data_IF_015454713873
#
_entry.id   IF_015454713873
#
_cell.length_a   1.000
_cell.length_b   1.000
_cell.length_c   1.000
_cell.angle_alpha   90.00
_cell.angle_beta   90.00
_cell.angle_gamma   90.00
#
_symmetry.space_group_name_H-M   'P 1'
#
loop_
_entity.id
_entity.type
_entity.pdbx_description
1 polymer ?
#
# COMPACT_ATOMS: atom_id res chain seq x y z
N UNK A 1 -16.64 -5.36 6.38
CA UNK A 1 -16.12 -4.46 5.81
C UNK A 1 -14.62 -4.41 5.72
N UNK A 2 -14.67 -3.44 5.12
CA UNK A 2 -13.08 -2.76 3.87
C UNK A 2 -12.44 -2.30 5.54
N UNK A 3 -12.43 -1.81 6.31
CA UNK A 3 -12.45 -1.62 7.86
C UNK A 3 -11.42 -2.64 8.71
N UNK A 4 -12.83 -3.39 8.89
CA UNK A 4 -12.56 -4.72 9.78
C UNK A 4 -11.49 -5.53 8.88
N UNK A 5 -11.65 -5.98 7.39
CA UNK A 5 -10.38 -6.59 6.83
C UNK A 5 -9.28 -6.33 6.91
N UNK A 6 -8.86 -4.75 6.25
CA UNK A 6 -7.90 -4.08 5.92
C UNK A 6 -7.32 -3.69 7.34
N UNK A 7 -7.82 -2.93 8.07
CA UNK A 7 -7.01 -2.57 9.62
C UNK A 7 -7.32 -3.22 10.53
N UNK A 8 -8.58 -3.85 11.38
CA UNK A 8 -8.50 -4.09 12.46
C UNK A 8 -7.73 -6.18 12.14
N UNK A 9 -8.18 -6.29 11.03
CA UNK A 9 -7.27 -7.96 10.92
C UNK A 9 -5.95 -8.18 10.76
N UNK A 10 -5.59 -6.72 9.79
CA UNK A 10 -4.33 -6.99 9.38
C UNK A 10 -3.36 -6.24 10.57
N UNK A 11 -4.00 -5.61 12.23
CA UNK A 11 -3.10 -5.43 12.95
C UNK A 11 -3.50 -6.39 14.03
N UNK A 12 -4.23 -6.95 14.48
CA UNK A 12 -4.70 -8.32 14.90
C UNK A 12 -3.60 -9.59 14.44
N UNK A 13 -3.10 -9.71 13.48
CA UNK A 13 -2.84 -11.04 12.81
C UNK A 13 -1.62 -10.27 13.01
N UNK A 14 -0.91 -9.19 12.79
CA UNK A 14 0.36 -8.64 13.23
C UNK A 14 0.81 -8.90 14.90
N UNK A 15 0.04 -8.38 15.61
CA UNK A 15 0.09 -8.67 17.07
C UNK A 15 0.03 -9.89 17.88
N UNK A 16 -0.33 -11.03 17.24
CA UNK A 16 -0.03 -12.16 17.18
C UNK A 16 0.94 -13.25 16.75
N UNK A 17 1.33 -12.71 15.76
CA UNK A 17 2.54 -12.97 15.29
C UNK A 17 3.93 -12.54 15.92
N UNK A 18 4.21 -11.21 16.36
CA UNK A 18 5.02 -10.18 16.38
C UNK A 18 6.22 -11.67 18.16
N UNK A 19 5.23 -12.57 18.50
CA UNK A 19 6.05 -13.43 19.67
C UNK A 19 6.58 -14.31 19.16
N UNK A 20 6.31 -14.68 17.59
CA UNK A 20 7.23 -15.95 16.89
C UNK A 20 8.33 -15.48 16.03
N UNK A 21 8.39 -14.30 16.00
CA UNK A 21 9.10 -13.52 15.02
C UNK A 21 10.68 -13.10 15.84
N UNK A 22 12.09 -14.02 15.21
CA UNK A 22 13.04 -13.82 15.27
C UNK A 22 14.08 -12.56 14.29
N UNK A 23 14.83 -12.53 14.99
CA UNK A 23 15.70 -11.42 14.00
C UNK A 23 15.91 -11.84 12.69
N UNK A 24 15.76 -10.69 12.01
CA UNK A 24 16.19 -10.94 10.57
C UNK A 24 14.40 -10.99 9.65
N UNK A 25 13.64 -11.21 10.99
CA UNK A 25 11.80 -11.68 9.99
C UNK A 25 11.39 -10.58 9.39
N UNK A 26 10.39 -10.56 8.48
CA UNK A 26 9.82 -9.45 7.52
C UNK A 26 8.57 -9.50 7.40
N UNK A 27 7.90 -8.39 7.86
CA UNK A 27 6.30 -8.13 7.45
C UNK A 27 5.93 -7.42 6.04
N UNK A 28 5.64 -8.14 5.85
CA UNK A 28 5.31 -7.45 4.44
C UNK A 28 3.57 -7.36 4.40
N UNK A 29 3.52 -5.82 4.35
CA UNK A 29 1.68 -5.30 4.52
C UNK A 29 1.22 -5.04 3.28
N UNK A 30 0.19 -5.38 2.73
CA UNK A 30 -0.04 -4.83 1.01
C UNK A 30 -0.92 -3.62 2.01
N UNK A 31 -0.37 -2.79 1.37
CA UNK A 31 -1.31 -0.89 0.80
C UNK A 31 -1.75 -0.94 -0.30
N UNK A 32 -2.01 0.12 -0.65
CA UNK A 32 -2.19 0.64 -2.27
C UNK A 32 -1.48 2.26 -2.61
N UNK A 33 -1.01 2.45 -3.65
CA UNK A 33 -0.97 3.80 -4.13
C UNK A 33 -1.91 5.01 -3.61
N UNK A 34 -3.61 3.96 -3.86
CA UNK A 34 -4.56 5.42 -2.99
C UNK A 34 -3.81 5.35 -1.60
N UNK A 35 -3.62 4.63 -0.67
CA UNK A 35 -2.80 5.57 0.53
C UNK A 35 -2.49 6.68 0.56
N UNK A 36 -1.80 6.74 -0.44
CA UNK A 36 -1.26 8.65 -0.78
C UNK A 36 -1.68 9.85 -0.60
N UNK A 37 -2.70 9.94 -0.96
CA UNK A 37 -4.03 10.86 -1.09
C UNK A 37 -5.41 10.52 -0.62
N UNK A 38 -6.27 11.35 -0.22
CA UNK A 38 -7.66 10.84 -0.44
C UNK A 38 -8.09 10.89 -1.83
N UNK A 39 -9.08 10.45 -1.49
CA UNK A 39 -9.53 9.48 -3.02
C UNK A 39 -11.37 9.55 -3.10
N UNK A 40 -11.81 10.70 -3.66
CA UNK A 40 -13.11 10.79 -3.39
C UNK A 40 -13.81 9.59 -4.47
N UNK A 41 -15.15 9.06 -4.31
CA UNK A 41 -15.54 8.19 -4.57
C UNK A 41 -14.86 6.42 -3.81
N UNK A 42 -13.93 6.15 -3.53
CA UNK A 42 -13.02 5.60 -2.92
C UNK A 42 -12.26 5.90 -1.56
N UNK A 43 -13.49 6.37 -0.38
CA UNK A 43 -12.75 7.38 0.42
C UNK A 43 -12.46 6.22 1.46
N UNK A 44 -13.39 4.93 2.13
CA UNK A 44 -13.26 4.23 3.21
C UNK A 44 -12.23 3.38 2.73
N UNK A 45 -11.96 2.67 1.30
CA UNK A 45 -10.82 2.31 0.71
C UNK A 45 -9.45 2.90 0.67
N UNK A 46 -9.29 3.90 0.04
CA UNK A 46 -7.83 5.28 0.52
C UNK A 46 -7.52 5.51 2.26
N UNK A 47 -8.91 5.55 2.72
CA UNK A 47 -8.33 5.65 4.18
C UNK A 47 -7.75 4.19 4.92
N UNK A 48 -8.54 3.28 4.64
CA UNK A 48 -8.22 1.92 5.11
C UNK A 48 -6.64 1.54 4.21
N UNK A 49 -6.24 1.72 3.47
CA UNK A 49 -4.71 1.75 2.88
C UNK A 49 -3.91 2.42 3.42
N UNK A 50 -4.35 3.75 3.91
CA UNK A 50 -3.53 4.74 4.64
C UNK A 50 -3.06 4.36 5.98
N UNK A 51 -4.03 4.10 6.86
CA UNK A 51 -4.24 2.98 7.83
C UNK A 51 -2.57 2.09 7.85
N UNK A 52 -2.83 1.22 6.19
CA UNK A 52 -1.85 0.18 6.36
C UNK A 52 -0.70 1.02 6.65
N UNK A 53 -0.36 1.70 5.69
CA UNK A 53 1.16 2.71 5.22
C UNK A 53 1.43 3.12 6.35
N UNK A 54 0.93 3.71 7.36
CA UNK A 54 0.96 4.76 8.44
C UNK A 54 1.07 3.98 9.40
N UNK A 55 0.87 2.69 9.91
CA UNK A 55 0.61 1.64 10.82
C UNK A 55 2.36 0.94 10.36
N UNK A 56 2.14 0.48 8.77
CA UNK A 56 3.71 -0.02 8.92
C UNK A 56 4.86 0.57 9.15
N UNK A 57 4.90 1.77 8.81
CA UNK A 57 5.68 2.72 9.32
C UNK A 57 6.50 2.93 10.31
N UNK A 58 5.24 3.30 11.27
CA UNK A 58 5.27 3.54 12.76
C UNK A 58 6.27 1.94 13.21
N UNK A 59 5.63 0.81 13.28
CA UNK A 59 5.56 -0.27 13.43
C UNK A 59 7.37 -0.85 12.74
N UNK A 60 7.77 -0.55 11.78
CA UNK A 60 8.93 -0.55 11.42
C UNK A 60 10.05 0.33 12.51
N UNK A 61 10.00 1.52 12.73
CA UNK A 61 10.55 1.72 13.57
C UNK A 61 10.57 1.42 15.19
N UNK A 62 9.54 0.98 15.84
CA UNK A 62 9.56 0.35 16.91
C UNK A 62 10.14 -1.21 16.61
N UNK A 63 9.98 -1.60 15.41
CA UNK A 63 10.99 -2.85 15.60
C UNK A 63 11.94 -3.39 15.16
N UNK A 64 12.47 -2.00 14.66
CA UNK A 64 14.10 -2.05 14.38
C UNK A 64 15.26 -2.21 15.20
N UNK A 65 15.05 -1.98 16.71
CA UNK A 65 15.70 -2.67 17.63
C UNK A 65 15.94 -4.06 18.11
N UNK A 66 14.79 -4.72 16.99
CA UNK A 66 14.62 -6.16 17.36
C UNK A 66 15.01 -7.25 16.32
N UNK A 67 15.52 -6.00 15.42
CA UNK A 67 15.95 -6.43 13.52
C UNK A 67 14.44 -6.81 13.34
N UNK A 68 13.41 -6.84 13.33
CA UNK A 68 12.52 -7.01 12.38
C UNK A 68 11.89 -6.08 11.07
N UNK A 69 12.16 -6.17 9.86
CA UNK A 69 11.54 -5.33 9.04
C UNK A 69 10.62 -5.36 8.11
N UNK A 70 9.88 -4.17 8.88
CA UNK A 70 8.37 -3.90 8.17
C UNK A 70 8.14 -3.04 6.70
N UNK A 71 7.42 -3.93 5.85
CA UNK A 71 7.27 -2.92 4.68
C UNK A 71 5.46 -2.87 4.29
N UNK A 72 5.48 -2.00 4.06
CA UNK A 72 4.37 -1.49 3.44
C UNK A 72 4.37 -1.84 1.46
N UNK A 73 3.86 -2.22 1.22
CA UNK A 73 3.83 -2.63 -0.30
C UNK A 73 2.47 -1.77 -0.93
N UNK A 74 3.01 -0.55 -1.61
CA UNK A 74 2.05 0.35 -2.00
C UNK A 74 1.99 0.34 -4.07
N UNK A 75 1.41 -0.96 -4.56
CA UNK A 75 0.99 -0.56 -5.58
C UNK A 75 0.23 0.21 -6.20
N UNK A 76 0.10 0.48 -7.41
CA UNK A 76 -0.88 0.91 -8.61
C UNK A 76 -1.50 -0.05 -8.94
N UNK A 77 -2.62 0.12 -9.69
CA UNK A 77 -3.29 -0.70 -10.77
C UNK A 77 -2.60 -1.68 -10.44
N UNK A 78 -2.91 -3.18 -10.69
CA UNK A 78 -2.19 -4.36 -10.80
C UNK A 78 -3.01 -5.16 -11.31
N UNK A 79 -3.06 -6.27 -12.57
CA UNK A 79 -3.39 -6.67 -13.31
C UNK A 79 -4.14 -8.15 -12.39
N UNK A 80 -4.92 -8.07 -11.59
CA UNK A 80 -5.52 -8.87 -10.81
C UNK A 80 -7.29 -9.25 -10.95
N UNK A 81 -7.58 -9.94 -10.52
CA UNK A 81 -9.13 -10.61 -10.63
C UNK A 81 -9.98 -9.23 -9.71
N UNK A 82 -9.38 -8.96 -8.89
CA UNK A 82 -10.03 -7.59 -8.22
C UNK A 82 -10.08 -6.57 -8.66
N UNK A 83 -9.45 -6.01 -9.95
CA UNK A 83 -9.68 -4.98 -10.67
C UNK A 83 -10.73 -5.23 -11.81
N UNK A 84 -10.89 -6.87 -12.51
CA UNK A 84 -11.96 -7.07 -13.20
C UNK A 84 -13.79 -7.06 -12.52
N UNK A 85 -13.18 -7.73 -11.13
CA UNK A 85 -14.77 -6.97 -10.60
C UNK A 85 -14.72 -5.72 -10.00
N UNK A 86 -13.83 -4.88 -9.81
CA UNK A 86 -14.36 -3.26 -9.62
C UNK A 86 -14.36 -2.71 -10.71
N UNK A 87 -14.14 -3.19 -11.74
CA UNK A 87 -14.94 -2.75 -13.55
C UNK A 87 -16.19 -2.94 -13.75
N UNK A 88 -16.79 -4.08 -12.95
CA UNK A 88 -17.75 -4.15 -12.97
C UNK A 88 -18.88 -3.54 -12.36
N UNK A 89 -18.45 -2.86 -10.91
CA UNK A 89 -19.15 -1.66 -10.77
C UNK A 89 -18.77 -0.01 -11.06
N UNK A 90 -18.00 -0.11 -11.74
CA UNK A 90 -17.69 1.34 -12.03
C UNK A 90 -16.56 1.35 -13.11
N UNK A 91 -17.50 2.28 -14.53
CA UNK A 91 -15.94 2.31 -15.56
C UNK A 91 -14.75 2.66 -15.39
N UNK A 92 -13.93 1.94 -15.25
CA UNK A 92 -12.35 2.39 -14.98
C UNK A 92 -12.07 3.40 -16.24
N UNK A 93 -11.36 4.69 -15.22
CA UNK A 93 -10.59 5.46 -16.38
C UNK A 93 -9.87 5.13 -16.94
N UNK A 94 -9.12 5.24 -18.41
CA UNK A 94 -8.09 4.36 -19.86
C UNK A 94 -7.23 4.45 -19.03
N UNK A 95 -6.33 5.75 -18.56
CA UNK A 95 -5.30 5.71 -18.20
C UNK A 95 -5.38 4.60 -16.67
N UNK A 96 -5.87 4.44 -16.18
CA UNK A 96 -5.75 3.28 -15.30
C UNK A 96 -5.62 2.05 -15.75
N UNK A 97 -6.12 1.34 -17.29
CA UNK A 97 -5.70 0.06 -17.87
C UNK A 97 -4.20 -0.01 -18.41
N UNK A 98 -3.90 1.41 -18.61
CA UNK A 98 -2.74 1.76 -19.29
C UNK A 98 -1.44 1.47 -18.15
N UNK A 99 -1.92 1.62 -16.72
CA UNK A 99 -0.48 1.58 -15.92
C UNK A 99 -0.59 0.13 -14.90
N UNK A 100 -1.22 -0.95 -15.38
CA UNK A 100 -1.27 -1.67 -14.58
C UNK A 100 -0.37 -2.51 -14.54
N UNK A 101 0.25 -2.83 -13.14
CA UNK A 101 1.58 -3.98 -13.72
C UNK A 101 1.26 -5.32 -13.61
N UNK A 102 2.54 -5.94 -13.95
CA UNK A 102 2.44 -7.26 -13.33
C UNK A 102 2.41 -7.34 -12.16
N UNK A 103 1.43 -8.36 -11.27
CA UNK A 103 1.51 -8.95 -10.37
C UNK A 103 3.04 -9.15 -9.61
N UNK A 104 3.36 -10.33 -10.46
CA UNK A 104 4.56 -10.75 -9.78
C UNK A 104 5.50 -10.18 -10.06
N UNK A 105 5.92 -8.81 -11.06
CA UNK A 105 7.28 -7.89 -11.05
C UNK A 105 6.92 -7.32 -9.63
N UNK A 106 5.77 -6.94 -8.86
CA UNK A 106 5.24 -6.21 -7.75
C UNK A 106 5.80 -7.14 -6.53
N UNK A 107 5.49 -8.62 -7.01
CA UNK A 107 5.59 -8.86 -5.55
C UNK A 107 6.94 -9.85 -5.29
N UNK A 108 7.92 -9.45 -6.45
CA UNK A 108 9.39 -9.54 -6.71
C UNK A 108 10.06 -8.27 -6.13
N UNK A 109 9.61 -7.24 -6.49
CA UNK A 109 10.00 -6.05 -5.93
C UNK A 109 9.84 -6.09 -4.11
N UNK A 110 8.51 -6.21 -4.07
CA UNK A 110 8.38 -6.07 -2.64
C UNK A 110 9.37 -6.83 -1.69
N UNK A 111 9.41 -7.82 -1.92
CA UNK A 111 10.08 -9.19 -1.46
C UNK A 111 11.91 -8.33 -1.67
N UNK A 112 12.27 -8.13 -2.68
CA UNK A 112 13.66 -7.84 -2.79
C UNK A 112 13.81 -5.98 -1.65
N UNK A 113 12.79 -5.56 -1.82
CA UNK A 113 12.70 -4.24 -0.92
C UNK A 113 12.63 -4.81 0.54
N UNK A 114 11.54 -5.56 1.45
CA UNK A 114 11.50 -5.92 2.00
C UNK A 114 13.32 -6.87 2.70
N UNK A 115 14.23 -7.35 1.91
CA UNK A 115 14.94 -7.80 2.28
C UNK A 115 16.36 -7.12 2.52
N UNK A 116 16.22 -5.76 1.49
CA UNK A 116 17.03 -4.66 1.85
C UNK A 116 16.31 -3.71 3.22
N UNK A 117 15.92 -3.83 3.84
CA UNK A 117 15.18 -3.16 4.97
C UNK A 117 14.17 -2.12 4.56
N UNK A 118 13.70 -1.68 3.83
CA UNK A 118 13.03 -0.50 2.78
C UNK A 118 11.65 -0.58 3.57
N UNK A 119 10.80 0.35 4.37
CA UNK A 119 10.00 0.79 4.69
C UNK A 119 8.59 0.69 3.65
N UNK A 120 8.97 1.12 2.60
CA UNK A 120 8.09 1.15 1.52
C UNK A 120 8.36 1.14 0.19
N UNK A 121 7.36 -0.19 -0.13
CA UNK A 121 8.25 -0.56 -1.91
C UNK A 121 6.44 0.01 -2.71
N UNK A 122 7.13 0.68 -3.73
CA UNK A 122 6.50 1.10 -4.67
C UNK A 122 6.75 0.66 -6.08
N UNK A 123 6.09 -0.21 -7.05
CA UNK A 123 6.26 -0.43 -8.25
C UNK A 123 6.16 0.45 -9.23
N UNK A 124 7.28 0.77 -10.06
CA UNK A 124 6.97 1.77 -11.59
C UNK A 124 7.02 2.68 -10.87
N UNK A 125 7.95 3.63 -12.03
CA UNK A 125 8.39 4.77 -12.18
C UNK A 125 7.08 6.11 -11.31
N UNK A 126 6.36 5.80 -12.44
CA UNK A 126 5.10 6.75 -12.37
C UNK A 126 4.51 7.08 -10.58
N UNK A 127 4.31 5.33 -10.47
CA UNK A 127 3.96 5.93 -9.04
C UNK A 127 4.75 6.04 -7.72
N UNK A 128 6.05 5.86 -7.95
CA UNK A 128 7.11 6.46 -7.22
C UNK A 128 7.08 7.96 -7.63
N UNK A 129 6.69 8.55 -8.69
CA UNK A 129 6.66 10.01 -8.85
C UNK A 129 5.48 10.72 -7.90
N UNK A 130 4.35 9.90 -8.38
CA UNK A 130 3.06 10.20 -7.53
C UNK A 130 3.44 10.49 -6.08
N UNK A 131 3.86 8.99 -5.57
CA UNK A 131 4.19 9.38 -4.23
C UNK A 131 5.20 10.33 -3.95
N UNK A 132 5.99 10.92 -4.56
CA UNK A 132 6.37 12.02 -4.12
C UNK A 132 5.50 13.21 -4.23
N UNK A 133 5.13 13.67 -5.32
CA UNK A 133 3.94 14.94 -5.61
C UNK A 133 3.30 14.87 -4.39
N UNK A 134 2.31 13.80 -4.02
CA UNK A 134 1.56 13.50 -2.85
C UNK A 134 2.51 14.11 -1.81
N UNK A 135 3.08 14.45 -1.67
CA UNK A 135 4.07 14.80 -0.16
C UNK A 135 4.23 15.96 -0.36
N UNK A 136 4.43 16.97 -1.31
CA UNK A 136 4.87 18.44 -1.53
C UNK A 136 3.86 18.84 -1.40
N UNK A 137 2.70 18.90 -2.32
CA UNK A 137 1.88 19.54 -3.12
C UNK A 137 0.45 19.02 -2.03
N UNK A 138 0.11 20.55 -1.25
CA UNK A 138 -1.08 19.96 -0.72
C UNK A 138 -2.22 19.73 -1.07
N UNK A 139 -2.95 18.32 -0.28
CA UNK A 139 -3.96 17.71 -1.28
C UNK A 139 -4.90 17.92 -1.53
N UNK A 140 -5.42 19.99 -0.67
CA UNK A 140 -6.43 20.26 -1.19
C UNK A 140 -6.52 20.52 -2.54
N UNK A 141 -5.44 20.94 -3.12
CA UNK A 141 -5.02 21.40 -4.47
C UNK A 141 -5.11 20.34 -5.66
N UNK A 142 -5.00 19.22 -5.49
CA UNK A 142 -5.06 17.83 -5.88
C UNK A 142 -6.24 17.01 -5.93
N UNK A 143 -6.84 17.09 -4.52
CA UNK A 143 -8.36 16.34 -4.51
C UNK A 143 -9.15 17.10 -5.59
N UNK A 144 -9.73 18.18 -6.00
CA UNK A 144 -10.97 18.40 -6.89
C UNK A 144 -10.67 18.43 -7.88
N UNK A 145 -9.07 17.65 -8.36
CA UNK A 145 -9.11 17.35 -10.10
C UNK A 145 -9.05 15.83 -10.13
N UNK A 146 -9.19 14.78 -9.19
CA UNK A 146 -9.35 13.73 -8.86
C UNK A 146 -11.46 13.26 -9.13
N UNK A 147 -11.42 12.92 -9.95
CA UNK A 147 -12.85 12.89 -10.50
C UNK A 147 -12.89 10.96 -11.33
#
# INVERSE_FOLDING_TARGET
>A
GEIRLNCESLTRMTKISLPYMAKRSNIINIASSAAFMPQPNFAVYAASKSYVLSFSRALHQELKKHGIVVTAVCPGPVNTEFFDIAESYTKTKGYKVILRANAGKVVTLAIKDAMKGKTVSTYGVVMKAFRVVTKIIPHGLIVPFIH
#
